data_IF_806276439222
#
_entry.id   IF_806276439222
#
_cell.length_a   1.000
_cell.length_b   1.000
_cell.length_c   1.000
_cell.angle_alpha   90.00
_cell.angle_beta   90.00
_cell.angle_gamma   90.00
#
_symmetry.space_group_name_H-M   'P 1'
#
loop_
_entity.id
_entity.type
_entity.pdbx_description
1 polymer ?
#
# COMPACT_ATOMS: atom_id res chain seq x y z
N UNK A 1 -26.65 40.45 10.69
CA UNK A 1 -25.84 39.79 9.28
C UNK A 1 -24.49 39.95 9.77
N UNK A 2 -24.15 38.86 10.71
CA UNK A 2 -22.86 38.46 11.27
C UNK A 2 -22.03 37.73 10.43
N UNK A 3 -21.14 38.38 9.67
CA UNK A 3 -19.88 38.03 8.63
C UNK A 3 -19.29 36.87 9.25
N UNK A 4 -19.90 35.48 8.25
CA UNK A 4 -19.06 34.59 8.51
C UNK A 4 -17.48 34.85 8.50
N UNK A 5 -16.36 33.69 9.23
CA UNK A 5 -15.24 34.46 9.20
C UNK A 5 -14.57 33.59 7.67
N UNK A 6 -13.97 34.61 6.66
CA UNK A 6 -13.05 33.74 5.73
C UNK A 6 -12.29 32.32 5.99
N UNK A 7 -12.65 31.47 5.33
CA UNK A 7 -12.13 29.92 5.26
C UNK A 7 -10.72 30.62 4.59
N UNK A 8 -9.53 29.74 5.97
CA UNK A 8 -8.22 30.15 5.72
C UNK A 8 -8.08 29.48 4.64
N UNK A 9 -6.44 30.18 3.86
CA UNK A 9 -5.76 29.94 2.29
C UNK A 9 -5.53 28.72 2.76
N UNK A 10 -6.19 27.19 1.72
CA UNK A 10 -5.71 25.83 1.82
C UNK A 10 -4.12 26.21 1.38
N UNK A 11 -2.82 25.42 2.13
CA UNK A 11 -1.77 25.65 1.51
C UNK A 11 -1.29 23.88 0.59
N UNK A 12 -1.65 24.57 -0.65
CA UNK A 12 -1.36 23.09 -1.49
C UNK A 12 0.09 22.73 -1.00
N UNK A 13 0.41 21.88 -0.23
CA UNK A 13 1.08 20.79 -0.14
C UNK A 13 1.61 19.84 -1.33
N UNK A 14 2.67 20.52 -2.22
CA UNK A 14 3.16 19.94 -3.46
C UNK A 14 3.58 18.18 -2.80
N UNK A 15 2.88 17.18 -3.27
CA UNK A 15 3.16 16.19 -2.94
C UNK A 15 4.33 15.50 -3.67
N UNK A 16 5.19 14.71 -3.30
CA UNK A 16 5.96 14.27 -3.92
C UNK A 16 5.73 12.53 -4.13
N UNK A 17 6.30 11.95 -5.54
CA UNK A 17 6.00 10.66 -5.56
C UNK A 17 6.87 9.75 -4.51
N UNK A 18 6.31 8.93 -4.05
CA UNK A 18 7.28 8.45 -2.89
C UNK A 18 6.90 6.36 -3.31
N UNK A 19 8.22 5.94 -3.34
CA UNK A 19 8.08 4.18 -3.25
C UNK A 19 8.60 3.97 -1.39
N UNK A 20 7.31 3.26 -1.40
CA UNK A 20 7.02 2.75 -0.04
C UNK A 20 6.88 1.27 -0.27
N UNK A 21 7.74 0.24 0.48
CA UNK A 21 8.06 -1.07 0.81
C UNK A 21 7.20 -1.74 1.97
N UNK A 22 6.23 -1.68 1.73
CA UNK A 22 5.71 -2.41 2.90
C UNK A 22 5.64 -4.08 2.51
N UNK A 23 6.44 -4.53 3.89
CA UNK A 23 7.49 -6.07 3.79
C UNK A 23 6.13 -6.89 4.27
N UNK A 24 6.77 -7.89 4.70
CA UNK A 24 5.91 -9.06 5.70
C UNK A 24 5.56 -9.25 6.84
N UNK A 25 6.45 -8.41 7.08
CA UNK A 25 6.30 -8.01 9.26
C UNK A 25 5.03 -6.69 8.73
N UNK A 26 4.11 -6.29 8.02
CA UNK A 26 3.61 -5.43 8.26
C UNK A 26 1.69 -6.24 8.61
N UNK A 27 1.75 -5.65 10.43
CA UNK A 27 0.75 -6.46 10.85
C UNK A 27 -0.70 -6.68 10.13
N UNK A 28 -0.63 -5.66 9.07
CA UNK A 28 -2.15 -6.00 8.07
C UNK A 28 -1.73 -6.48 6.42
N UNK A 29 -0.91 -7.08 6.43
CA UNK A 29 -0.70 -7.65 5.36
C UNK A 29 -1.51 -9.48 5.19
N UNK A 30 -2.21 -9.46 6.23
CA UNK A 30 -3.43 -10.54 6.55
C UNK A 30 -2.19 -11.95 6.18
N UNK A 31 -1.00 -12.32 6.62
CA UNK A 31 0.12 -13.17 6.21
C UNK A 31 1.62 -12.70 6.15
N UNK A 32 2.00 -13.50 5.42
CA UNK A 32 3.67 -12.86 4.56
C UNK A 32 3.31 -12.03 3.28
N UNK A 33 3.10 -10.77 3.18
CA UNK A 33 2.64 -10.02 1.57
C UNK A 33 3.46 -8.81 1.91
N UNK A 34 4.42 -8.63 0.75
CA UNK A 34 5.11 -7.67 0.35
C UNK A 34 4.63 -7.01 -0.93
N UNK A 35 4.57 -5.65 -0.58
CA UNK A 35 4.11 -4.52 -1.92
C UNK A 35 5.21 -4.10 -1.55
N UNK A 36 5.11 -3.24 -3.12
CA UNK A 36 6.23 -1.85 -3.17
C UNK A 36 4.96 -1.19 -3.82
N UNK A 37 4.76 0.22 -3.08
CA UNK A 37 3.82 0.90 -3.92
C UNK A 37 3.97 2.24 -3.93
N UNK A 38 3.74 2.89 -4.99
CA UNK A 38 4.45 4.15 -5.89
C UNK A 38 3.37 4.62 -4.88
N UNK A 39 3.23 5.99 -4.31
CA UNK A 39 2.13 6.98 -4.24
C UNK A 39 2.64 8.33 -3.87
N UNK A 40 1.41 9.15 -4.59
CA UNK A 40 1.33 10.15 -4.45
C UNK A 40 0.63 10.87 -3.45
N UNK A 41 0.99 11.52 -2.35
CA UNK A 41 0.27 11.90 -1.11
C UNK A 41 -0.65 10.75 -0.33
N UNK A 42 -1.86 11.05 -0.17
CA UNK A 42 -2.60 9.73 -0.13
C UNK A 42 -3.05 8.80 -0.87
N UNK A 43 -2.77 8.94 -2.30
CA UNK A 43 -3.42 8.11 -3.44
C UNK A 43 -2.37 7.21 -3.45
N UNK A 44 -2.64 5.60 -4.26
CA UNK A 44 -1.86 5.07 -4.81
C UNK A 44 -1.73 4.97 -5.98
N UNK A 45 -0.57 5.34 -6.75
CA UNK A 45 -0.62 5.26 -8.22
C UNK A 45 -0.74 3.80 -8.98
N UNK A 46 0.50 3.12 -8.23
CA UNK A 46 0.73 1.81 -8.41
C UNK A 46 1.40 1.05 -7.69
N UNK A 47 1.50 -0.20 -7.70
CA UNK A 47 1.37 -1.55 -6.58
C UNK A 47 2.28 -2.39 -7.41
N UNK A 48 3.52 -3.23 -7.09
CA UNK A 48 4.29 -4.31 -7.13
C UNK A 48 4.03 -5.28 -6.12
N UNK A 49 3.54 -6.22 -6.39
CA UNK A 49 3.03 -7.23 -5.54
C UNK A 49 4.55 -8.19 -5.44
N UNK A 50 5.01 -8.90 -4.25
CA UNK A 50 5.84 -10.00 -4.52
C UNK A 50 5.14 -10.89 -3.29
N UNK A 51 4.79 -12.12 -4.59
CA UNK A 51 3.58 -13.32 -3.72
C UNK A 51 5.01 -14.36 -3.59
N UNK A 52 4.26 -15.41 -3.01
CA UNK A 52 4.76 -16.80 -3.00
C UNK A 52 5.76 -17.02 -1.47
N UNK A 53 5.95 -16.17 -0.59
CA UNK A 53 6.10 -16.61 0.27
C UNK A 53 5.71 -17.90 1.50
N UNK A 54 4.27 -18.05 0.74
CA UNK A 54 4.11 -19.03 1.50
C UNK A 54 3.68 -20.37 0.52
N UNK A 55 4.16 -20.53 -0.93
CA UNK A 55 4.01 -21.54 -1.86
C UNK A 55 4.66 -22.73 -1.05
N UNK A 56 3.94 -23.47 -0.90
CA UNK A 56 4.32 -24.63 -0.62
C UNK A 56 4.42 -25.96 -1.39
N UNK A 57 4.30 -25.38 -2.59
CA UNK A 57 4.09 -26.39 -4.47
C UNK A 57 2.93 -27.87 -3.45
N UNK A 58 1.70 -27.09 -2.95
CA UNK A 58 0.41 -28.41 -2.64
C UNK A 58 0.03 -29.00 -4.09
N UNK A 59 -0.06 -28.22 -5.03
CA UNK A 59 -0.13 -29.34 -6.54
C UNK A 59 0.94 -30.53 -6.74
N UNK A 60 2.37 -30.08 -5.96
CA UNK A 60 3.26 -31.58 -6.46
C UNK A 60 2.89 -32.45 -5.19
N UNK A 61 3.08 -32.24 -4.35
CA UNK A 61 2.28 -32.90 -2.78
C UNK A 61 0.75 -33.70 -2.95
N UNK A 62 -0.14 -32.80 -3.90
CA UNK A 62 -1.29 -33.84 -4.44
C UNK A 62 -1.04 -35.06 -5.31
N UNK A 63 -0.12 -34.96 -6.17
CA UNK A 63 0.37 -35.71 -6.96
C UNK A 63 1.08 -37.40 -6.15
N UNK A 64 0.88 -37.31 -5.06
CA UNK A 64 1.85 -38.58 -4.50
C UNK A 64 0.93 -38.99 -3.23
N UNK A 65 0.08 -37.97 -2.59
CA UNK A 65 -0.80 -38.29 -1.89
C UNK A 65 -2.05 -39.17 -1.76
#
# INVERSE_FOLDING_TARGET
MVATPESSPAVEFETQDLLLNVGPQHPSTHGVFRMVLQVDGEVVRDVIPYIGYLHRGAEKLCETM
#
